data_IF_959193825900
#
_entry.id   IF_959193825900
#
_cell.length_a   1.000
_cell.length_b   1.000
_cell.length_c   1.000
_cell.angle_alpha   90.00
_cell.angle_beta   90.00
_cell.angle_gamma   90.00
#
_symmetry.space_group_name_H-M   'P 1'
#
loop_
_entity.id
_entity.type
_entity.pdbx_description
1 polymer ?
#
# COMPACT_ATOMS: atom_id res chain seq x y z
N UNK A 1 49.59 51.76 0.39
CA UNK A 1 49.29 50.17 -0.14
C UNK A 1 48.41 49.61 1.45
N UNK A 2 47.26 49.42 0.51
CA UNK A 2 46.38 48.63 1.80
C UNK A 2 44.77 48.48 1.40
N UNK A 3 45.11 46.71 0.72
CA UNK A 3 43.79 45.82 0.43
C UNK A 3 43.23 45.63 1.65
N UNK A 4 41.64 45.93 1.24
CA UNK A 4 40.48 46.06 2.03
C UNK A 4 40.07 44.34 1.62
N UNK A 5 39.64 43.05 2.12
CA UNK A 5 38.81 42.38 2.18
C UNK A 5 37.26 42.66 2.17
N UNK A 6 36.92 42.32 1.32
CA UNK A 6 35.20 41.93 0.99
C UNK A 6 34.87 40.88 1.73
N UNK A 7 34.38 40.63 2.93
CA UNK A 7 33.02 39.41 2.84
C UNK A 7 31.95 39.30 2.28
N UNK A 8 31.80 38.48 1.50
CA UNK A 8 30.49 38.27 0.56
C UNK A 8 29.83 37.34 1.58
N UNK A 9 28.47 38.13 2.57
CA UNK A 9 27.33 37.41 2.70
C UNK A 9 26.91 36.54 1.92
N UNK A 10 26.79 34.82 1.60
CA UNK A 10 25.71 34.06 1.08
C UNK A 10 24.63 34.03 1.64
N UNK A 11 23.71 34.64 1.50
CA UNK A 11 22.22 34.56 1.60
C UNK A 11 21.81 33.25 0.81
N UNK A 12 21.62 32.16 1.42
CA UNK A 12 20.93 30.34 1.36
C UNK A 12 19.66 30.99 1.39
N UNK A 13 18.76 30.71 0.32
CA UNK A 13 17.10 30.99 0.21
C UNK A 13 16.96 29.44 0.57
N UNK A 14 16.35 29.88 2.06
CA UNK A 14 15.27 28.13 2.39
C UNK A 14 14.01 27.99 1.38
N UNK A 15 14.05 27.15 0.67
CA UNK A 15 13.45 26.70 -0.20
C UNK A 15 12.09 26.37 0.95
N UNK A 16 11.09 26.65 1.17
CA UNK A 16 9.98 26.16 2.00
C UNK A 16 9.36 24.72 1.23
N UNK A 17 9.91 23.60 1.55
CA UNK A 17 9.53 22.14 0.75
C UNK A 17 7.91 22.23 2.07
N UNK A 18 6.90 23.14 0.94
CA UNK A 18 5.33 22.17 1.67
C UNK A 18 4.89 21.70 1.45
N UNK A 19 5.49 20.36 1.82
CA UNK A 19 5.11 18.63 2.39
C UNK A 19 3.65 18.75 2.95
N UNK A 20 2.65 18.28 1.85
CA UNK A 20 1.70 18.11 2.22
C UNK A 20 1.14 17.21 3.00
N UNK A 21 1.16 17.18 4.61
CA UNK A 21 0.09 16.37 5.53
C UNK A 21 -0.91 15.70 4.83
N UNK A 22 -1.01 14.78 3.94
CA UNK A 22 -2.01 14.13 3.69
C UNK A 22 -2.23 13.34 5.13
N UNK A 23 -3.45 13.96 5.99
CA UNK A 23 -3.83 13.25 7.37
C UNK A 23 -4.01 12.16 7.05
N UNK A 24 -3.11 10.86 7.07
CA UNK A 24 -3.12 9.38 6.98
C UNK A 24 -4.22 9.39 8.44
N UNK A 25 -5.71 8.98 7.78
CA UNK A 25 -6.52 8.32 8.59
C UNK A 25 -5.97 6.73 8.41
N UNK A 26 -4.99 6.36 8.18
CA UNK A 26 -4.26 5.23 8.21
C UNK A 26 -4.36 4.36 9.28
N UNK A 27 -4.82 3.04 9.24
CA UNK A 27 -4.36 2.54 10.34
C UNK A 27 -3.09 2.65 10.81
N UNK A 28 -2.84 3.14 12.16
CA UNK A 28 -1.69 3.11 12.89
C UNK A 28 -2.15 2.60 14.48
N UNK A 29 -0.87 2.07 14.70
CA UNK A 29 -0.63 1.36 15.84
C UNK A 29 -0.09 2.68 16.48
N UNK A 30 -0.66 2.59 17.77
CA UNK A 30 0.00 3.65 18.98
C UNK A 30 0.06 2.65 20.31
N UNK A 31 1.09 3.56 21.31
CA UNK A 31 1.25 3.41 22.56
C UNK A 31 1.28 4.26 23.32
N UNK A 32 0.67 4.87 24.30
CA UNK A 32 1.41 6.05 25.29
C UNK A 32 2.60 5.37 25.72
N UNK A 33 3.45 6.28 26.41
CA UNK A 33 4.80 6.39 26.71
C UNK A 33 5.16 5.61 28.37
N UNK A 34 5.80 5.13 28.74
CA UNK A 34 6.23 4.70 30.23
C UNK A 34 5.42 5.86 31.45
N UNK A 35 6.42 7.04 30.66
CA UNK A 35 6.29 8.46 31.53
C UNK A 35 4.46 8.61 31.55
N UNK A 36 4.07 8.38 30.46
CA UNK A 36 2.65 8.99 30.39
C UNK A 36 2.65 10.46 29.74
N UNK A 37 3.74 10.82 29.08
CA UNK A 37 3.62 12.35 28.52
C UNK A 37 3.75 12.40 27.52
N UNK A 38 3.84 11.09 26.43
CA UNK A 38 3.75 11.17 24.97
C UNK A 38 3.13 9.74 24.19
N UNK A 39 2.69 9.75 23.28
CA UNK A 39 2.38 9.00 22.52
C UNK A 39 3.10 8.41 20.98
N UNK A 40 3.44 7.15 21.10
CA UNK A 40 4.44 6.59 20.23
C UNK A 40 3.30 6.19 19.30
N UNK A 41 3.41 6.33 17.92
CA UNK A 41 3.07 5.83 16.47
C UNK A 41 3.58 5.49 15.53
N UNK A 42 3.32 4.58 14.84
CA UNK A 42 3.34 3.82 13.32
C UNK A 42 2.43 3.53 12.48
N UNK A 43 2.76 3.74 11.29
CA UNK A 43 1.68 3.11 10.62
C UNK A 43 1.68 1.76 10.50
N UNK A 44 0.88 1.09 10.49
CA UNK A 44 0.44 -0.44 10.60
C UNK A 44 -0.98 -1.15 9.81
N UNK A 45 -0.39 -1.94 8.79
CA UNK A 45 -1.46 -2.63 8.30
C UNK A 45 -2.30 -3.75 8.78
N UNK A 46 -1.73 -4.07 9.63
CA UNK A 46 -1.92 -5.74 10.41
C UNK A 46 -2.14 -5.07 11.73
N UNK A 47 -3.15 -5.47 12.19
CA UNK A 47 -3.13 -5.67 13.97
C UNK A 47 -2.73 -4.26 14.40
N UNK A 48 -3.73 -3.73 14.19
CA UNK A 48 -3.35 -1.90 14.26
C UNK A 48 -3.32 -2.19 16.25
N UNK A 49 -4.24 -2.41 16.84
CA UNK A 49 -4.05 -2.51 18.03
C UNK A 49 -3.05 -3.16 19.30
N UNK A 50 -1.98 -3.81 18.29
CA UNK A 50 -0.59 -4.50 18.99
C UNK A 50 0.58 -3.72 18.20
N UNK A 51 1.19 -2.38 19.08
CA UNK A 51 2.41 -1.19 18.74
C UNK A 51 3.43 -2.52 19.15
N UNK A 52 3.36 -3.51 19.95
CA UNK A 52 4.45 -4.38 20.41
C UNK A 52 4.92 -5.34 19.14
N UNK A 53 4.99 -5.20 17.72
CA UNK A 53 5.29 -5.86 16.67
C UNK A 53 6.86 -5.69 16.79
N UNK A 54 7.66 -6.99 16.89
CA UNK A 54 9.13 -6.65 16.60
C UNK A 54 9.47 -6.07 15.57
N UNK A 55 10.36 -5.09 14.94
CA UNK A 55 10.79 -4.87 13.89
C UNK A 55 11.87 -5.87 13.35
N UNK A 56 12.09 -6.47 11.86
CA UNK A 56 12.26 -6.95 11.69
C UNK A 56 13.99 -6.62 11.56
N UNK A 57 15.05 -7.52 12.20
CA UNK A 57 16.50 -7.38 11.96
C UNK A 57 16.86 -7.48 10.08
N UNK A 58 17.65 -5.81 10.17
CA UNK A 58 18.01 -5.33 9.36
C UNK A 58 16.96 -4.51 8.83
N UNK A 59 15.66 -4.26 9.10
CA UNK A 59 14.62 -2.63 8.72
C UNK A 59 14.91 -2.00 9.18
N UNK A 60 13.68 -1.56 8.88
CA UNK A 60 13.48 0.13 9.64
C UNK A 60 12.20 0.40 9.58
N UNK A 61 12.02 0.96 10.95
CA UNK A 61 10.49 1.84 11.06
C UNK A 61 10.68 3.24 11.43
N UNK A 62 9.39 4.10 10.72
CA UNK A 62 9.75 5.29 11.71
C UNK A 62 8.48 5.33 12.24
N UNK A 63 8.68 6.11 13.89
CA UNK A 63 8.01 6.27 14.92
C UNK A 63 7.88 7.93 14.98
N UNK A 64 6.49 8.71 15.17
CA UNK A 64 6.08 9.76 14.94
C UNK A 64 5.61 9.48 17.36
N UNK A 65 6.29 11.10 17.37
CA UNK A 65 5.57 10.97 18.99
C UNK A 65 5.29 11.90 19.18
N UNK A 66 4.19 12.28 19.49
CA UNK A 66 2.72 12.79 19.78
C UNK A 66 2.39 12.96 21.73
N UNK A 67 1.98 14.07 21.77
CA UNK A 67 1.37 14.85 22.60
C UNK A 67 0.25 14.08 23.06
N UNK A 68 -0.14 13.75 24.31
CA UNK A 68 -1.25 12.77 24.90
C UNK A 68 -2.15 13.62 25.57
N UNK A 69 -3.46 12.67 24.66
CA UNK A 69 -4.78 13.83 24.70
C UNK A 69 -5.05 14.62 23.59
N UNK A 70 -4.11 14.95 22.91
CA UNK A 70 -4.68 15.92 21.89
C UNK A 70 -4.08 15.94 20.38
N UNK A 71 -2.88 14.16 20.30
CA UNK A 71 -2.28 13.92 19.49
C UNK A 71 -1.45 14.84 18.42
N UNK A 72 -0.89 16.12 19.44
CA UNK A 72 -0.08 17.18 18.06
C UNK A 72 1.37 16.80 18.00
N UNK A 73 1.98 17.20 17.03
CA UNK A 73 3.20 16.44 16.98
C UNK A 73 4.41 17.19 18.46
N UNK A 74 5.03 16.14 18.79
CA UNK A 74 5.97 17.09 20.01
C UNK A 74 7.79 16.80 18.76
N UNK A 75 8.25 17.64 19.15
CA UNK A 75 9.71 18.00 18.34
C UNK A 75 10.58 17.24 19.34
N UNK A 76 11.42 16.62 19.32
CA UNK A 76 11.87 15.29 19.16
C UNK A 76 13.43 16.47 19.52
N UNK A 77 14.12 16.47 20.17
CA UNK A 77 15.15 16.77 20.78
C UNK A 77 16.64 15.83 20.92
N UNK A 78 16.04 14.44 21.54
CA UNK A 78 16.72 13.75 21.50
C UNK A 78 16.30 12.52 21.70
N UNK A 79 16.93 11.55 21.13
CA UNK A 79 16.00 9.95 20.56
C UNK A 79 17.07 8.98 20.82
N UNK A 80 17.19 8.04 22.05
CA UNK A 80 18.15 7.05 22.39
C UNK A 80 17.98 5.48 22.44
N UNK A 81 18.09 4.75 22.53
CA UNK A 81 18.19 3.44 22.81
C UNK A 81 18.95 2.56 24.03
N UNK A 82 18.64 1.79 24.61
CA UNK A 82 19.51 1.12 26.35
C UNK A 82 19.73 -0.02 25.50
N UNK A 83 19.69 -0.52 24.37
CA UNK A 83 20.75 -1.52 23.99
C UNK A 83 20.31 -1.18 22.24
N UNK A 84 21.73 -0.39 21.65
CA UNK A 84 21.79 0.11 20.12
C UNK A 84 22.57 -1.24 19.13
N UNK A 85 22.71 -2.97 20.00
CA UNK A 85 22.84 -3.56 19.17
C UNK A 85 21.57 -4.51 19.12
N UNK A 86 20.07 -4.03 19.81
CA UNK A 86 18.86 -4.53 19.41
C UNK A 86 18.29 -3.63 18.38
N UNK A 87 18.10 -2.02 18.81
CA UNK A 87 17.18 -1.29 18.06
C UNK A 87 18.32 -0.44 18.15
N UNK A 88 18.59 0.54 16.53
CA UNK A 88 19.79 1.53 16.91
C UNK A 88 18.33 2.56 16.11
N UNK A 89 18.82 3.89 17.12
CA UNK A 89 18.36 5.21 16.82
C UNK A 89 18.66 6.10 15.22
N UNK A 90 18.66 5.20 13.92
CA UNK A 90 19.56 5.73 12.87
C UNK A 90 19.28 7.11 12.43
N UNK A 91 18.01 8.01 13.25
CA UNK A 91 17.99 9.11 12.57
C UNK A 91 16.44 9.43 13.51
N UNK A 92 16.44 11.16 13.96
CA UNK A 92 15.36 11.88 14.21
C UNK A 92 15.42 12.99 13.58
N UNK A 93 14.55 13.84 13.32
CA UNK A 93 13.82 14.86 12.95
C UNK A 93 12.33 15.13 13.40
N UNK A 94 12.12 16.84 13.19
CA UNK A 94 10.54 16.80 14.04
C UNK A 94 10.32 16.52 15.21
N UNK A 95 9.36 15.78 14.02
CA UNK A 95 8.38 14.24 15.56
C UNK A 95 8.19 13.11 15.57
N UNK A 96 9.58 12.77 14.65
CA UNK A 96 9.65 11.56 14.03
C UNK A 96 11.24 10.98 14.13
N UNK A 97 10.95 9.65 14.50
CA UNK A 97 12.72 8.96 14.49
C UNK A 97 12.49 7.52 13.61
N UNK A 98 13.50 7.42 13.38
CA UNK A 98 13.39 6.02 12.31
C UNK A 98 14.82 5.06 13.39
N UNK A 99 14.17 3.75 13.60
CA UNK A 99 14.72 2.63 14.22
C UNK A 99 15.45 1.86 13.17
N UNK A 100 16.24 1.35 13.44
CA UNK A 100 16.65 -0.09 12.35
C UNK A 100 16.88 -0.92 14.02
N UNK A 101 16.22 -1.94 12.62
CA UNK A 101 16.79 -3.10 13.77
C UNK A 101 17.85 -3.92 13.31
N UNK A 102 18.88 -4.00 14.86
CA UNK A 102 20.33 -4.48 14.57
C UNK A 102 20.25 -6.12 14.94
N UNK A 103 19.57 -6.71 16.05
CA UNK A 103 19.33 -8.20 16.10
C UNK A 103 18.40 -8.25 17.50
N UNK A 104 18.16 -9.31 17.32
CA UNK A 104 17.17 -9.74 18.18
C UNK A 104 16.50 -9.44 19.89
N UNK A 105 15.98 -9.13 20.04
CA UNK A 105 15.79 -8.45 21.64
C UNK A 105 14.70 -7.96 21.74
N UNK A 106 14.74 -7.44 23.24
CA UNK A 106 13.80 -6.38 23.53
C UNK A 106 14.94 -4.57 23.98
N UNK A 107 14.50 -3.93 23.93
CA UNK A 107 15.30 -2.64 24.56
C UNK A 107 13.85 -1.42 24.93
N UNK A 108 14.53 -0.54 25.82
CA UNK A 108 14.39 0.70 25.69
C UNK A 108 14.37 1.85 25.12
N UNK A 109 13.51 2.12 24.37
CA UNK A 109 13.84 3.43 22.94
C UNK A 109 13.18 4.85 24.66
N UNK A 110 13.97 5.90 23.99
CA UNK A 110 14.10 6.89 25.13
C UNK A 110 13.70 7.68 24.18
N UNK A 111 13.20 9.18 24.13
CA UNK A 111 13.13 10.27 23.87
C UNK A 111 13.19 11.44 24.51
N UNK A 112 13.42 12.42 24.44
CA UNK A 112 13.26 14.10 24.97
C UNK A 112 12.80 14.48 24.03
N UNK A 113 11.55 15.55 24.10
CA UNK A 113 10.97 16.24 23.37
C UNK A 113 10.02 17.63 23.58
N UNK A 114 10.04 18.62 23.11
CA UNK A 114 9.49 19.89 23.20
C UNK A 114 7.57 19.83 22.35
N UNK A 115 6.64 20.17 23.81
CA UNK A 115 5.51 19.59 23.13
C UNK A 115 4.82 21.23 22.23
N UNK A 116 3.94 21.18 21.65
CA UNK A 116 3.02 22.43 20.59
C UNK A 116 3.01 23.68 22.01
N UNK A 117 3.08 23.43 23.57
CA UNK A 117 2.76 24.54 24.21
C UNK A 117 4.27 25.18 24.42
N UNK A 118 5.65 24.70 23.88
CA UNK A 118 6.83 24.79 24.31
C UNK A 118 7.82 24.35 25.51
N UNK A 119 6.66 22.94 26.17
CA UNK A 119 7.24 22.59 27.40
C UNK A 119 8.36 21.40 27.00
N UNK A 120 9.51 21.06 27.84
CA UNK A 120 10.33 19.80 27.48
C UNK A 120 9.73 18.57 28.20
N UNK A 121 9.93 18.00 27.89
CA UNK A 121 8.83 16.49 28.15
C UNK A 121 10.17 15.07 27.68
N UNK A 122 9.85 14.50 28.63
CA UNK A 122 10.91 12.55 28.50
C UNK A 122 9.82 11.84 28.67
N UNK A 123 10.09 11.01 27.59
CA UNK A 123 8.82 9.70 27.58
C UNK A 123 10.09 8.40 27.06
N UNK A 124 9.66 7.47 27.16
CA UNK A 124 10.14 5.81 27.30
C UNK A 124 9.18 4.66 26.82
N UNK A 125 9.50 3.93 25.79
CA UNK A 125 8.72 2.63 25.43
C UNK A 125 9.70 1.75 24.96
N UNK A 126 8.83 0.54 25.32
CA UNK A 126 9.74 -0.74 25.49
C UNK A 126 9.54 -1.35 24.20
N UNK A 127 10.41 -1.80 23.19
CA UNK A 127 10.48 -2.18 21.48
C UNK A 127 11.08 -3.61 21.33
N UNK A 128 10.54 -4.10 20.40
CA UNK A 128 11.95 -5.15 20.54
C UNK A 128 12.11 -5.29 18.85
N UNK A 129 13.26 -6.21 18.64
CA UNK A 129 13.79 -6.71 17.60
C UNK A 129 13.43 -8.11 17.14
N UNK A 130 13.33 -8.65 15.60
CA UNK A 130 13.32 -10.12 15.77
C UNK A 130 13.84 -11.09 14.42
N UNK A 131 14.03 -11.92 14.10
CA UNK A 131 14.67 -12.22 13.02
C UNK A 131 13.18 -12.81 12.49
N UNK A 132 12.46 -12.73 11.00
CA UNK A 132 11.28 -13.40 10.98
C UNK A 132 11.70 -15.01 10.59
N UNK A 133 11.08 -15.66 10.85
CA UNK A 133 11.10 -17.20 10.69
C UNK A 133 10.02 -17.60 9.23
N UNK A 134 9.03 -17.02 8.91
CA UNK A 134 8.37 -17.15 7.84
C UNK A 134 8.42 -15.80 6.87
N UNK A 135 7.90 -15.89 5.51
CA UNK A 135 8.01 -14.81 4.46
C UNK A 135 6.41 -15.86 4.04
N UNK A 136 5.59 -14.95 3.96
CA UNK A 136 4.39 -14.96 3.10
C UNK A 136 4.43 -13.92 1.93
N UNK A 137 4.53 -14.50 0.45
CA UNK A 137 4.28 -13.90 -0.86
C UNK A 137 2.84 -13.85 -1.33
N UNK A 138 2.40 -13.08 -2.30
CA UNK A 138 1.06 -12.54 -2.69
C UNK A 138 1.02 -11.88 -3.93
N UNK A 139 0.66 -12.31 -4.58
CA UNK A 139 0.23 -11.63 -5.77
C UNK A 139 -0.75 -10.85 -5.59
N UNK A 140 -0.85 -9.57 -6.29
CA UNK A 140 -2.23 -8.28 -6.11
C UNK A 140 -3.43 -8.37 -6.99
N UNK A 141 -3.24 -9.44 -7.68
CA UNK A 141 -4.45 -10.03 -8.86
C UNK A 141 -5.13 -11.16 -8.16
N UNK A 142 -4.33 -11.99 -7.53
CA UNK A 142 -5.14 -13.80 -7.56
C UNK A 142 -4.22 -13.98 -6.29
N UNK A 143 -5.35 -15.05 -5.79
CA UNK A 143 -4.64 -15.82 -4.69
C UNK A 143 -3.61 -16.80 -4.76
N UNK A 144 -3.86 -17.50 -5.85
CA UNK A 144 -2.70 -18.56 -6.33
C UNK A 144 -1.04 -18.35 -6.45
N UNK A 145 -0.35 -19.33 -6.59
CA UNK A 145 1.04 -19.05 -6.61
C UNK A 145 1.52 -18.82 -8.02
N UNK A 146 0.92 -18.17 -8.90
CA UNK A 146 1.30 -18.19 -10.14
C UNK A 146 0.44 -17.02 -10.84
N UNK A 147 1.21 -15.76 -11.34
CA UNK A 147 0.36 -14.65 -11.50
C UNK A 147 1.36 -14.04 -12.73
N UNK A 148 0.71 -13.52 -13.86
CA UNK A 148 1.12 -12.91 -15.09
C UNK A 148 1.78 -11.74 -14.60
N UNK A 149 2.64 -10.70 -15.07
CA UNK A 149 3.51 -9.32 -15.32
C UNK A 149 3.78 -9.00 -16.54
N UNK A 150 3.99 -7.45 -16.76
CA UNK A 150 4.73 -7.27 -18.21
C UNK A 150 6.16 -7.53 -17.93
N UNK A 151 7.00 -7.78 -18.85
CA UNK A 151 8.51 -7.39 -18.85
C UNK A 151 8.24 -5.88 -19.15
N UNK A 152 9.76 -5.74 -18.52
CA UNK A 152 10.21 -4.30 -18.54
C UNK A 152 9.49 -3.03 -17.30
N UNK A 153 9.14 -3.62 -16.56
CA UNK A 153 8.08 -2.59 -15.60
C UNK A 153 9.22 -2.62 -14.66
N UNK A 154 9.62 -1.40 -14.52
CA UNK A 154 10.24 -0.74 -13.43
C UNK A 154 9.53 -0.73 -12.03
N UNK A 155 8.28 -0.64 -11.66
CA UNK A 155 7.79 -0.60 -10.76
C UNK A 155 6.50 -1.50 -10.41
N UNK A 156 6.62 -3.04 -10.27
CA UNK A 156 6.08 -4.06 -9.60
C UNK A 156 5.85 -4.14 -8.57
N UNK A 157 4.65 -4.87 -7.90
CA UNK A 157 4.47 -4.74 -6.55
C UNK A 157 3.64 -6.16 -6.23
N UNK A 158 5.41 -6.93 -4.80
CA UNK A 158 4.56 -8.31 -4.88
C UNK A 158 4.22 -8.08 -3.30
N UNK A 159 2.43 -8.49 -3.10
CA UNK A 159 2.57 -8.26 -1.22
C UNK A 159 3.09 -9.92 -0.37
N UNK A 160 3.97 -8.91 0.71
CA UNK A 160 4.16 -10.03 2.18
C UNK A 160 3.89 -9.45 3.15
N UNK A 161 4.49 -10.95 3.96
CA UNK A 161 4.09 -10.44 5.39
C UNK A 161 5.59 -11.60 5.83
N UNK A 162 6.15 -10.92 7.06
CA UNK A 162 6.73 -11.46 7.80
C UNK A 162 6.33 -11.91 9.24
N UNK A 163 6.74 -12.95 9.70
CA UNK A 163 5.94 -13.83 10.65
C UNK A 163 6.95 -14.24 11.54
N UNK A 164 7.29 -15.14 12.86
CA UNK A 164 7.52 -15.82 13.57
C UNK A 164 7.18 -16.99 12.97
N UNK A 165 7.89 -18.29 13.89
CA UNK A 165 7.16 -19.74 13.77
C UNK A 165 6.05 -19.63 14.51
N UNK A 166 5.62 -18.84 15.51
CA UNK A 166 4.28 -18.75 16.48
C UNK A 166 3.27 -17.68 15.61
N UNK A 167 2.82 -17.45 14.62
CA UNK A 167 2.72 -16.58 13.78
C UNK A 167 2.38 -14.67 14.06
N UNK A 168 3.45 -14.59 14.81
CA UNK A 168 3.50 -13.40 15.45
C UNK A 168 3.82 -12.60 14.47
N UNK A 169 3.44 -11.42 13.99
CA UNK A 169 4.23 -10.49 12.85
C UNK A 169 5.32 -9.76 13.02
N UNK A 170 6.23 -9.76 12.32
CA UNK A 170 7.67 -8.26 11.94
C UNK A 170 7.36 -7.49 11.27
N UNK A 171 7.65 -6.39 11.52
CA UNK A 171 7.46 -5.40 10.48
C UNK A 171 8.73 -4.28 10.58
N UNK A 172 8.20 -3.46 9.40
CA UNK A 172 9.03 -2.83 8.71
C UNK A 172 9.67 -2.70 7.07
N UNK A 173 10.25 -1.80 7.02
CA UNK A 173 10.41 -1.06 5.46
C UNK A 173 12.17 -1.87 5.72
N UNK A 174 12.81 -1.98 3.84
CA UNK A 174 13.78 -1.87 3.64
C UNK A 174 14.57 -2.86 3.61
N UNK A 175 14.30 -4.32 4.20
CA UNK A 175 14.48 -5.44 4.13
C UNK A 175 13.26 -6.42 3.42
N UNK A 176 13.93 -7.04 2.53
CA UNK A 176 12.89 -7.57 1.61
C UNK A 176 13.68 -9.09 1.01
N UNK A 177 13.81 -9.95 2.17
CA UNK A 177 14.79 -11.25 2.24
C UNK A 177 14.21 -12.38 0.72
N UNK A 178 13.97 -11.68 -0.19
CA UNK A 178 13.72 -12.46 -1.82
C UNK A 178 14.90 -12.29 -2.38
N UNK A 179 15.06 -13.16 -3.37
CA UNK A 179 15.90 -13.80 -4.46
C UNK A 179 15.12 -14.02 -5.80
N UNK A 180 15.39 -13.55 -6.77
CA UNK A 180 14.68 -13.86 -7.99
C UNK A 180 15.48 -15.17 -8.92
N UNK A 181 14.80 -16.09 -9.68
CA UNK A 181 15.38 -17.21 -10.36
C UNK A 181 14.75 -17.40 -11.87
N UNK A 182 15.08 -16.49 -12.61
CA UNK A 182 16.87 -16.74 -12.74
C UNK A 182 16.66 -14.94 -12.30
N UNK A 183 18.31 -14.51 -11.80
CA UNK A 183 18.32 -13.70 -10.97
C UNK A 183 18.71 -11.85 -11.90
N UNK A 184 18.30 -12.32 -13.16
CA UNK A 184 18.35 -11.59 -14.31
C UNK A 184 16.93 -10.82 -14.68
N UNK A 185 15.76 -11.58 -14.08
CA UNK A 185 14.40 -12.39 -13.85
C UNK A 185 13.49 -10.89 -13.23
N UNK A 186 14.37 -10.51 -11.74
CA UNK A 186 13.83 -9.25 -11.39
C UNK A 186 14.90 -9.21 -10.17
N UNK A 187 14.84 -7.86 -9.89
CA UNK A 187 15.31 -6.89 -9.19
C UNK A 187 14.88 -6.10 -7.80
N UNK A 188 14.95 -6.44 -6.40
CA UNK A 188 14.38 -5.76 -5.33
C UNK A 188 14.63 -4.43 -5.48
N UNK A 189 13.95 -3.08 -5.40
CA UNK A 189 14.08 -2.06 -5.63
C UNK A 189 14.10 -1.83 -3.61
N UNK A 190 15.12 -1.18 -2.93
CA UNK A 190 14.91 -0.94 -1.61
C UNK A 190 15.15 0.19 -1.87
N UNK A 191 15.49 1.34 -2.57
CA UNK A 191 15.89 2.70 -1.92
C UNK A 191 14.70 3.94 -2.29
N UNK A 192 14.33 4.83 -1.85
CA UNK A 192 13.60 5.74 -1.75
C UNK A 192 12.32 5.30 -1.64
N UNK A 193 12.11 4.24 -1.13
CA UNK A 193 10.27 4.10 -0.35
C UNK A 193 10.55 3.17 0.92
N UNK A 194 8.94 3.21 1.62
CA UNK A 194 9.54 2.68 3.05
C UNK A 194 7.87 2.03 3.31
N UNK A 195 8.03 1.16 2.15
CA UNK A 195 6.68 0.66 1.86
C UNK A 195 6.73 -0.89 2.95
N UNK A 196 5.71 -1.21 3.92
CA UNK A 196 5.64 -2.46 4.47
C UNK A 196 5.04 -3.62 3.90
N UNK A 197 4.04 -3.52 3.38
CA UNK A 197 3.14 -4.05 2.50
C UNK A 197 3.45 -4.49 1.36
N UNK A 198 4.70 -3.91 0.53
CA UNK A 198 4.79 -4.68 -0.93
C UNK A 198 6.48 -4.69 -0.63
N UNK A 199 6.83 -5.47 -1.35
CA UNK A 199 8.46 -5.55 -2.51
C UNK A 199 8.12 -4.97 -3.54
N UNK A 200 8.93 -3.98 -4.16
CA UNK A 200 9.22 -3.66 -5.35
C UNK A 200 9.94 -4.26 -6.40
N UNK A 201 10.03 -4.48 -7.39
CA UNK A 201 10.96 -4.92 -8.27
C UNK A 201 10.75 -3.96 -10.19
N UNK A 202 11.85 -3.99 -9.94
CA UNK A 202 11.93 -3.90 -11.07
C UNK A 202 11.88 -5.35 -12.48
N UNK A 203 11.45 -5.31 -13.43
CA UNK A 203 11.35 -6.62 -14.38
C UNK A 203 12.11 -6.63 -15.62
N UNK A 204 12.59 -7.93 -15.78
CA UNK A 204 13.09 -8.30 -16.99
C UNK A 204 12.34 -8.01 -18.30
N UNK A 205 12.97 -7.29 -19.17
CA UNK A 205 12.78 -7.04 -20.63
C UNK A 205 12.29 -8.06 -21.69
N UNK A 206 12.91 -9.09 -20.94
CA UNK A 206 12.72 -10.77 -21.97
C UNK A 206 11.28 -11.53 -21.02
N UNK A 207 10.70 -11.96 -21.64
CA UNK A 207 9.85 -13.08 -21.39
C UNK A 207 9.91 -13.96 -20.87
N UNK A 208 9.86 -14.61 -20.24
CA UNK A 208 10.05 -16.28 -19.33
C UNK A 208 9.32 -16.19 -18.05
N UNK A 209 9.67 -17.54 -17.11
CA UNK A 209 9.23 -17.54 -15.86
C UNK A 209 10.41 -17.31 -14.74
N UNK A 210 9.83 -16.75 -13.97
CA UNK A 210 10.78 -15.94 -12.98
C UNK A 210 9.87 -16.45 -11.18
N UNK A 211 10.92 -17.35 -10.53
CA UNK A 211 10.32 -17.44 -9.44
C UNK A 211 11.20 -16.65 -8.00
N UNK A 212 10.52 -15.83 -7.70
CA UNK A 212 11.16 -15.25 -6.51
C UNK A 212 11.19 -16.35 -4.80
N UNK A 213 12.48 -16.32 -4.84
CA UNK A 213 12.50 -17.55 -3.20
C UNK A 213 12.55 -16.87 -2.03
N UNK A 214 11.69 -16.94 -1.24
CA UNK A 214 12.13 -16.13 0.31
C UNK A 214 14.20 -17.13 0.39
N UNK A 215 14.31 -16.24 1.33
CA UNK A 215 15.65 -16.53 1.55
C UNK A 215 15.54 -16.54 3.41
N UNK A 216 14.36 -16.40 3.88
CA UNK A 216 14.15 -17.14 5.29
C UNK A 216 13.77 -18.21 5.12
N UNK A 217 12.14 -18.97 4.46
CA UNK A 217 11.85 -20.33 4.30
C UNK A 217 12.10 -20.96 2.70
N UNK A 218 10.97 -21.81 2.87
CA UNK A 218 10.91 -22.86 1.57
C UNK A 218 9.70 -21.93 0.89
N UNK A 219 9.27 -20.65 1.24
CA UNK A 219 8.39 -19.76 0.34
C UNK A 219 8.37 -19.82 -1.14
N UNK A 220 7.64 -19.65 -2.02
CA UNK A 220 8.01 -19.60 -3.42
C UNK A 220 6.89 -18.51 -3.87
N UNK A 221 7.07 -17.90 -5.29
CA UNK A 221 6.36 -17.19 -5.54
C UNK A 221 6.38 -17.12 -6.92
N UNK A 222 5.79 -17.56 -8.11
CA UNK A 222 5.58 -17.87 -9.56
C UNK A 222 5.22 -16.41 -10.25
N UNK A 223 6.07 -16.38 -10.96
CA UNK A 223 5.58 -15.11 -11.99
C UNK A 223 6.28 -15.27 -13.26
N UNK A 224 4.67 -14.96 -14.34
CA UNK A 224 5.11 -15.43 -15.70
C UNK A 224 5.28 -14.09 -15.86
N UNK A 225 6.51 -13.61 -17.05
CA UNK A 225 6.89 -12.23 -17.56
C UNK A 225 6.38 -12.51 -19.36
N UNK A 226 5.83 -11.53 -19.62
CA UNK A 226 4.81 -11.68 -20.75
C UNK A 226 5.04 -10.00 -21.58
N UNK A 227 4.98 -10.17 -22.66
CA UNK A 227 5.04 -8.50 -23.83
C UNK A 227 3.01 -8.00 -23.88
N UNK A 228 2.97 -7.38 -24.05
CA UNK A 228 2.05 -6.02 -24.22
C UNK A 228 1.34 -7.30 -25.23
N UNK A 229 2.31 -7.35 -26.69
CA UNK A 229 1.45 -8.01 -27.55
C UNK A 229 1.13 -9.54 -27.34
N UNK A 230 0.98 -9.89 -26.55
CA UNK A 230 0.95 -11.70 -25.71
C UNK A 230 -0.98 -11.45 -25.45
N UNK A 231 -1.18 -10.00 -24.93
CA UNK A 231 -2.70 -9.76 -23.93
C UNK A 231 -3.44 -10.46 -25.62
N UNK A 232 -4.67 -11.09 -24.89
CA UNK A 232 -5.84 -12.07 -26.11
C UNK A 232 -7.10 -11.53 -25.38
N UNK A 233 -6.97 -11.10 -24.47
CA UNK A 233 -8.42 -10.87 -23.35
C UNK A 233 -8.23 -9.96 -23.17
N UNK A 234 -9.67 -9.58 -22.55
CA UNK A 234 -10.01 -8.50 -21.25
C UNK A 234 -11.21 -9.35 -20.20
N UNK A 235 -10.43 -9.05 -18.81
CA UNK A 235 -11.66 -10.26 -17.69
C UNK A 235 -11.64 -8.17 -16.99
N UNK A 236 -13.00 -8.71 -16.27
CA UNK A 236 -13.88 -7.53 -15.65
C UNK A 236 -15.27 -8.59 -15.45
N UNK A 237 -15.49 -7.76 -13.79
CA UNK A 237 -16.58 -7.99 -13.31
C UNK A 237 -17.83 -6.97 -13.49
N UNK A 238 -18.58 -7.18 -14.74
CA UNK A 238 -19.22 -6.44 -14.98
C UNK A 238 -20.21 -6.27 -14.25
N UNK A 239 -20.60 -7.17 -13.15
CA UNK A 239 -21.71 -7.13 -12.21
C UNK A 239 -21.37 -6.30 -11.25
N UNK A 240 -20.36 -5.92 -11.01
CA UNK A 240 -19.44 -5.14 -9.84
C UNK A 240 -20.77 -3.71 -10.15
N UNK A 241 -20.86 -3.33 -8.81
CA UNK A 241 -21.27 -1.79 -8.24
C UNK A 241 -20.49 -0.95 -8.78
N UNK A 242 -19.21 -1.37 -9.47
CA UNK A 242 -18.34 -0.19 -10.12
C UNK A 242 -19.11 0.06 -11.60
N UNK A 243 -19.98 -0.33 -11.80
CA UNK A 243 -20.67 -0.49 -13.19
C UNK A 243 -22.53 0.27 -13.01
N UNK A 244 -22.24 0.38 -12.05
CA UNK A 244 -24.08 1.17 -11.59
C UNK A 244 -23.50 2.33 -10.64
N UNK A 245 -23.69 3.84 -12.11
CA UNK A 245 -23.09 4.50 -11.48
C UNK A 245 -24.78 5.91 -11.49
N UNK A 246 -24.56 6.16 -10.31
CA UNK A 246 -25.55 7.66 -9.98
C UNK A 246 -25.04 8.75 -11.25
N UNK A 247 -26.24 9.25 -11.09
CA UNK A 247 -25.85 10.76 -12.17
C UNK A 247 -25.31 11.71 -11.17
N UNK A 248 -23.96 11.96 -11.85
CA UNK A 248 -23.43 12.99 -11.39
C UNK A 248 -22.10 12.53 -10.97
N UNK A 249 -21.99 10.91 -10.35
CA UNK A 249 -20.81 10.57 -9.81
C UNK A 249 -19.76 9.57 -10.93
N UNK A 250 -18.92 8.90 -10.42
CA UNK A 250 -17.95 9.08 -11.56
C UNK A 250 -17.45 7.48 -10.33
N UNK A 251 -17.00 6.58 -11.92
CA UNK A 251 -17.05 5.22 -10.51
C UNK A 251 -15.28 4.78 -11.64
N UNK A 252 -14.58 4.21 -11.03
CA UNK A 252 -13.26 3.87 -11.66
C UNK A 252 -13.40 1.79 -11.70
N UNK A 253 -14.07 1.38 -12.99
CA UNK A 253 -13.64 0.17 -13.18
C UNK A 253 -12.47 -0.41 -13.02
N UNK A 254 -11.89 -1.26 -12.61
CA UNK A 254 -10.49 -2.16 -13.20
C UNK A 254 -10.36 -3.34 -14.64
N UNK A 255 -10.27 -2.95 -15.56
CA UNK A 255 -10.00 -4.06 -16.87
C UNK A 255 -8.62 -5.04 -16.51
N UNK A 256 -9.03 -5.96 -16.14
CA UNK A 256 -7.83 -7.05 -16.18
C UNK A 256 -7.56 -7.35 -17.92
N UNK A 257 -6.00 -7.10 -17.99
CA UNK A 257 -5.61 -8.00 -19.56
C UNK A 257 -5.44 -8.80 -19.05
N UNK A 258 -5.28 -10.21 -19.97
CA UNK A 258 -5.20 -11.13 -20.12
C UNK A 258 -4.31 -12.06 -21.06
N UNK A 259 -3.65 -13.32 -20.63
CA UNK A 259 -2.96 -14.11 -22.17
C UNK A 259 -3.41 -15.15 -21.17
N UNK A 260 -4.09 -15.91 -22.58
CA UNK A 260 -4.84 -17.06 -22.51
C UNK A 260 -5.86 -17.29 -21.36
N UNK A 261 -6.55 -16.13 -21.09
CA UNK A 261 -7.12 -16.04 -19.85
C UNK A 261 -7.02 -16.27 -18.65
N UNK A 262 -5.51 -16.00 -18.56
CA UNK A 262 -4.71 -15.89 -17.28
C UNK A 262 -4.67 -13.83 -17.43
N UNK A 263 -5.37 -13.19 -15.62
CA UNK A 263 -4.36 -11.84 -15.67
C UNK A 263 -3.62 -11.77 -15.57
N UNK A 264 -3.02 -9.89 -15.98
CA UNK A 264 -1.58 -10.08 -15.83
C UNK A 264 -1.69 -8.73 -14.70
N UNK A 265 -1.23 -9.40 -13.51
CA UNK A 265 -1.01 -8.44 -12.51
C UNK A 265 -0.58 -6.89 -13.09
N UNK A 266 -0.91 -5.97 -12.27
CA UNK A 266 -0.16 -4.37 -12.66
C UNK A 266 0.34 -4.12 -13.74
N UNK A 267 -0.98 -3.71 -14.88
CA UNK A 267 0.08 -4.06 -16.36
C UNK A 267 0.08 -1.86 -16.46
N UNK A 268 1.18 -1.52 -16.25
CA UNK A 268 1.61 -0.49 -16.72
C UNK A 268 2.19 -0.29 -17.86
N UNK A 269 1.03 -0.19 -18.51
CA UNK A 269 -0.12 -0.13 -20.09
C UNK A 269 -0.04 1.36 -20.49
N UNK A 270 0.13 2.14 -19.76
CA UNK A 270 0.52 3.65 -19.89
C UNK A 270 -0.69 4.02 -20.88
N UNK A 271 0.10 4.75 -21.62
CA UNK A 271 -0.52 5.43 -23.29
C UNK A 271 -1.31 4.57 -24.10
N UNK A 272 -1.01 3.21 -23.48
CA UNK A 272 -2.02 1.85 -24.48
C UNK A 272 -3.36 1.53 -24.31
N UNK A 273 -4.02 1.74 -23.15
CA UNK A 273 -4.74 1.62 -22.81
C UNK A 273 -5.52 2.75 -23.15
N UNK A 274 -6.61 2.93 -24.02
CA UNK A 274 -7.70 3.92 -23.93
C UNK A 274 -9.28 3.39 -23.87
N UNK A 275 -10.03 4.06 -23.54
CA UNK A 275 -11.65 3.91 -23.48
C UNK A 275 -12.41 5.13 -23.87
N UNK A 276 -13.67 4.80 -24.66
CA UNK A 276 -14.12 5.78 -25.45
C UNK A 276 -15.70 5.14 -25.37
N UNK A 277 -16.50 6.59 -25.02
CA UNK A 277 -18.12 5.98 -25.07
C UNK A 277 -18.92 6.27 -26.22
N UNK A 278 -19.62 5.48 -27.21
CA UNK A 278 -21.03 5.58 -27.98
C UNK A 278 -21.84 6.64 -27.57
N UNK A 279 -22.33 6.55 -26.58
CA UNK A 279 -23.01 7.39 -25.68
C UNK A 279 -22.83 8.44 -24.46
N UNK A 280 -22.34 9.65 -25.49
CA UNK A 280 -21.55 10.81 -24.73
C UNK A 280 -22.99 11.58 -24.19
N UNK A 281 -24.37 11.72 -24.17
CA UNK A 281 -25.53 12.17 -23.56
C UNK A 281 -25.40 11.51 -22.19
N UNK A 282 -24.78 10.41 -22.62
CA UNK A 282 -25.35 9.69 -20.95
C UNK A 282 -24.18 9.50 -20.10
N UNK A 283 -22.84 9.46 -20.58
CA UNK A 283 -21.73 9.29 -20.00
C UNK A 283 -20.33 10.16 -20.14
N UNK A 284 -19.34 9.88 -19.58
CA UNK A 284 -18.02 10.54 -20.18
C UNK A 284 -16.98 9.32 -20.06
N UNK A 285 -16.12 8.51 -20.71
CA UNK A 285 -15.39 7.47 -20.82
C UNK A 285 -14.07 7.97 -21.07
N UNK A 286 -13.05 7.42 -20.39
CA UNK A 286 -11.72 7.71 -20.54
C UNK A 286 -10.79 6.43 -19.37
N UNK A 287 -9.92 6.72 -20.44
CA UNK A 287 -8.96 5.45 -19.42
C UNK A 287 -8.09 6.61 -18.74
N UNK A 288 -7.75 6.08 -17.24
CA UNK A 288 -7.41 6.94 -16.48
C UNK A 288 -5.40 6.61 -16.53
N UNK A 289 -4.84 7.80 -17.11
CA UNK A 289 -3.53 8.49 -17.27
C UNK A 289 -2.62 8.35 -16.50
N UNK A 290 -1.58 8.74 -16.48
CA UNK A 290 0.04 8.85 -15.50
C UNK A 290 -0.44 9.89 -14.49
N UNK A 291 -1.57 11.04 -15.14
CA UNK A 291 -1.65 12.58 -14.71
C UNK A 291 -2.69 12.33 -13.81
N UNK A 292 -3.19 11.76 -13.13
CA UNK A 292 -3.98 11.33 -11.85
C UNK A 292 -3.06 11.20 -10.60
N UNK A 293 -2.91 12.08 -9.94
CA UNK A 293 -1.82 11.98 -8.84
C UNK A 293 -2.57 11.72 -7.16
N UNK A 294 -3.46 11.25 -7.21
CA UNK A 294 -4.58 10.92 -6.31
C UNK A 294 -5.01 9.50 -5.60
N UNK A 295 -4.99 8.24 -6.41
CA UNK A 295 -4.79 7.08 -6.18
C UNK A 295 -3.38 6.76 -5.70
N UNK A 296 -3.05 6.60 -4.27
CA UNK A 296 -1.78 6.10 -4.11
C UNK A 296 -1.51 4.86 -4.41
N UNK A 297 -1.95 4.28 -5.69
CA UNK A 297 -1.72 3.02 -6.33
C UNK A 297 -1.27 3.63 -7.81
N UNK A 298 -0.16 4.21 -7.70
CA UNK A 298 1.12 4.40 -8.44
C UNK A 298 1.58 3.07 -9.41
N UNK A 299 1.17 2.74 -10.72
CA UNK A 299 2.05 1.55 -11.11
C UNK A 299 0.38 0.27 -11.91
N UNK A 300 -1.01 0.57 -11.17
CA UNK A 300 -2.39 0.17 -11.93
C UNK A 300 -2.82 1.19 -12.95
N UNK A 301 -2.36 1.20 -14.03
CA UNK A 301 -2.99 2.03 -15.53
C UNK A 301 -4.19 1.34 -16.06
N UNK A 302 -4.78 0.51 -15.37
CA UNK A 302 -5.58 -0.45 -15.87
C UNK A 302 -7.31 -0.03 -15.19
N UNK A 303 -6.85 1.42 -14.97
CA UNK A 303 -8.85 1.86 -14.36
C UNK A 303 -9.13 2.92 -15.15
N UNK A 304 -10.63 2.56 -15.80
CA UNK A 304 -11.67 3.68 -16.52
C UNK A 304 -11.74 4.09 -15.67
N UNK A 305 -11.81 5.95 -15.73
CA UNK A 305 -13.01 6.56 -15.76
C UNK A 305 -13.52 6.66 -16.11
N UNK A 306 -15.26 6.36 -15.42
CA UNK A 306 -16.75 6.28 -15.91
C UNK A 306 -17.24 7.81 -15.13
N UNK A 307 -17.92 8.52 -16.02
CA UNK A 307 -18.75 9.93 -15.16
C UNK A 307 -20.68 9.70 -15.75
N UNK A 308 -21.36 9.50 -14.79
CA UNK A 308 -22.86 9.64 -15.34
C UNK A 308 -23.10 10.79 -15.56
N UNK A 309 -24.04 10.80 -17.08
CA UNK A 309 -24.29 12.83 -16.99
C UNK A 309 -25.79 12.33 -17.07
N UNK A 310 -26.36 11.74 -17.18
CA UNK A 310 -28.27 11.03 -17.40
C UNK A 310 -28.39 9.74 -17.39
N UNK A 311 -29.66 9.66 -17.08
CA UNK A 311 -30.14 8.23 -16.57
C UNK A 311 -30.37 7.40 -18.28
N UNK A 312 -29.55 6.01 -17.93
CA UNK A 312 -29.90 5.24 -19.35
C UNK A 312 -28.59 4.24 -19.31
N UNK A 313 -28.19 3.81 -20.38
CA UNK A 313 -27.16 2.90 -20.55
C UNK A 313 -25.54 3.33 -21.27
N UNK A 314 -25.17 3.62 -20.12
CA UNK A 314 -23.49 3.92 -20.65
C UNK A 314 -22.85 2.81 -21.56
N UNK A 315 -22.70 3.04 -23.15
CA UNK A 315 -22.19 2.09 -24.13
C UNK A 315 -20.90 2.41 -24.22
N UNK A 316 -19.86 1.77 -24.17
CA UNK A 316 -18.28 2.53 -24.60
C UNK A 316 -16.91 1.14 -24.73
N UNK A 317 -16.50 1.70 -25.11
CA UNK A 317 -15.45 0.20 -25.71
C UNK A 317 -13.48 0.75 -24.83
N UNK A 318 -13.07 -0.16 -24.48
CA UNK A 318 -11.90 -0.31 -24.09
C UNK A 318 -10.65 -0.95 -25.31
N UNK A 319 -9.79 -0.02 -25.13
CA UNK A 319 -8.76 -0.47 -26.03
C UNK A 319 -7.35 -0.87 -25.49
N UNK A 320 -6.65 -1.82 -26.08
CA UNK A 320 -5.10 -2.33 -25.48
C UNK A 320 -4.30 -2.16 -26.81
N UNK A 321 -3.93 -0.79 -27.08
CA UNK A 321 -3.05 -0.81 -28.21
C UNK A 321 -2.15 -1.75 -29.40
N UNK A 322 -1.41 -2.26 -27.73
CA UNK A 322 -0.22 -2.83 -28.08
C UNK A 322 -0.12 -4.42 -28.02
N UNK A 323 -1.64 -4.75 -27.87
CA UNK A 323 -2.10 -6.50 -27.83
C UNK A 323 -2.10 -7.21 -29.40
N UNK A 324 -2.57 -8.10 -28.79
CA UNK A 324 -2.71 -9.08 -29.94
C UNK A 324 -1.62 -9.15 -31.42
N UNK A 325 -0.07 -8.92 -30.74
CA UNK A 325 1.09 -8.50 -31.76
C UNK A 325 1.48 -7.34 -32.31
N UNK A 326 0.53 -6.07 -31.34
CA UNK A 326 0.16 -4.74 -32.21
C UNK A 326 -0.73 -4.71 -32.99
N UNK A 327 -1.48 -5.72 -33.34
CA UNK A 327 -2.65 -5.14 -33.99
C UNK A 327 -3.84 -4.33 -33.20
N UNK A 328 -3.62 -4.42 -31.55
CA UNK A 328 -4.65 -3.75 -30.98
C UNK A 328 -5.65 -4.75 -30.14
N UNK A 329 -6.57 -4.76 -29.15
CA UNK A 329 -7.40 -5.84 -29.16
C UNK A 329 -8.48 -4.66 -28.34
N UNK A 330 -9.76 -4.47 -28.44
CA UNK A 330 -10.80 -3.85 -28.22
C UNK A 330 -12.12 -4.69 -28.03
N UNK A 331 -12.61 -4.21 -26.76
CA UNK A 331 -14.17 -5.57 -26.60
C UNK A 331 -14.66 -3.69 -26.12
N UNK A 332 -16.09 -4.11 -25.87
CA UNK A 332 -17.60 -2.94 -25.88
C UNK A 332 -18.34 -3.89 -24.49
N UNK A 333 -18.01 -2.94 -23.69
CA UNK A 333 -19.04 -3.13 -22.26
C UNK A 333 -20.02 -2.18 -22.20
N UNK A 334 -20.68 -2.47 -21.17
CA UNK A 334 -22.13 -1.25 -20.71
C UNK A 334 -21.94 -1.04 -19.18
N UNK A 335 -22.32 0.11 -18.53
CA UNK A 335 -22.82 0.95 -17.28
C UNK A 335 -24.22 1.07 -17.55
N UNK A 336 -24.92 0.83 -16.15
CA UNK A 336 -26.05 1.60 -15.79
C UNK A 336 -26.06 2.65 -15.20
N UNK A 337 -26.64 3.95 -15.79
CA UNK A 337 -26.65 5.03 -15.01
C UNK A 337 -27.95 5.62 -14.21
N UNK A 338 -27.98 6.05 -13.36
CA UNK A 338 -29.32 6.02 -13.08
C UNK A 338 -29.57 6.21 -11.46
N UNK A 339 -30.47 6.25 -10.67
CA UNK A 339 -30.50 6.02 -9.35
C UNK A 339 -30.97 5.02 -8.86
N UNK A 340 -29.63 4.26 -8.37
CA UNK A 340 -29.88 2.99 -7.24
C UNK A 340 -30.43 2.96 -6.08
N UNK A 341 -31.52 2.83 -5.63
CA UNK A 341 -31.86 2.04 -3.95
C UNK A 341 -30.47 1.80 -3.62
N UNK A 342 -30.10 2.92 -2.30
CA UNK A 342 -29.26 1.94 -1.60
C UNK A 342 -29.42 1.06 -0.89
N UNK A 343 -29.01 -0.11 -1.10
CA UNK A 343 -29.08 -2.08 -0.77
C UNK A 343 -28.81 -1.57 0.66
N UNK A 344 -28.00 -0.59 1.60
CA UNK A 344 -27.96 -0.75 2.98
C UNK A 344 -29.33 -0.16 3.83
N UNK A 345 -30.23 -0.05 3.41
CA UNK A 345 -31.83 -0.25 4.21
C UNK A 345 -32.24 -1.43 4.52
N UNK A 346 -31.99 -2.47 4.19
CA UNK A 346 -32.47 -4.11 4.10
C UNK A 346 -31.91 -4.79 5.24
N UNK A 347 -30.96 -4.69 6.26
CA UNK A 347 -30.38 -5.61 7.35
C UNK A 347 -30.33 -5.19 8.46
N UNK A 348 -31.53 -4.48 9.19
CA UNK A 348 -32.03 -3.98 10.58
C UNK A 348 -33.32 -4.46 10.80
N UNK A 349 -33.94 -5.27 10.24
CA UNK A 349 -34.67 -7.09 10.50
C UNK A 349 -34.32 -7.52 11.94
N UNK A 350 -34.65 -6.63 13.21
CA UNK A 350 -34.20 -7.00 14.43
C UNK A 350 -35.09 -8.20 14.65
N UNK A 351 -34.56 -9.78 14.70
CA UNK A 351 -35.31 -10.79 15.14
C UNK A 351 -35.53 -10.97 17.02
N UNK A 352 -36.65 -9.86 16.88
CA UNK A 352 -37.35 -10.50 17.82
C UNK A 352 -37.60 -11.45 18.47
N UNK A 353 -36.93 -12.61 18.98
CA UNK A 353 -36.86 -13.58 19.92
C UNK A 353 -37.68 -13.62 21.22
N UNK A 354 -38.57 -12.91 21.42
CA UNK A 354 -39.34 -13.10 22.49
C UNK A 354 -40.15 -14.37 22.60
N UNK A 355 -40.06 -15.70 23.18
CA UNK A 355 -41.44 -16.07 24.10
C UNK A 355 -41.46 -17.43 23.70
N UNK A 356 -40.84 -18.44 24.09
CA UNK A 356 -41.34 -19.36 23.80
C UNK A 356 -40.82 -20.92 25.17
N UNK A 357 -41.70 -20.34 26.55
CA UNK A 357 -41.62 -21.51 27.75
C UNK A 357 -42.56 -22.44 27.67
N UNK A 358 -41.70 -23.76 27.70
CA UNK A 358 -42.65 -25.18 27.40
C UNK A 358 -41.28 -26.17 28.72
N UNK A 359 -42.48 -26.15 29.52
CA UNK A 359 -41.93 -27.54 30.56
C UNK A 359 -42.58 -28.45 29.95
N UNK A 360 -41.74 -29.89 30.59
CA UNK A 360 -42.25 -31.25 30.25
C UNK A 360 -41.14 -32.28 31.17
N UNK A 361 -41.32 -33.08 31.84
CA UNK A 361 -41.44 -33.61 33.29
C UNK A 361 -41.29 -35.38 32.40
N UNK A 362 -40.64 -35.98 33.16
CA UNK A 362 -41.01 -37.66 32.98
C UNK A 362 -39.42 -38.18 31.70
N UNK A 363 -38.37 -39.17 32.05
CA UNK A 363 -38.93 -39.76 33.39
C UNK A 363 -37.99 -40.83 32.51
N UNK A 364 -37.13 -41.87 33.21
CA UNK A 364 -36.46 -43.13 32.89
C UNK A 364 -35.20 -43.09 33.60
#
# INVERSE_FOLDING_TARGET
MKKAQRVTLFIAQAGLLTTALLAWTGCNSQLTGNEGNLTFQYAADDDVNNFNKPVAVGAKLDVKVLEVGNNRSATLTAASTSDPNVLDVASFAGDTMVLEGKGAGNTLVEVAATTSGGTAVTDSVNMSAAVPDVLKLRHTCTEGDRALYLVGQELAFIGFDMERSNGQPVIGYGYYPVSAEPAEGATVITEGHKDQIFIRLSLSDTKGDVTLKSDIDTATLSMGLVQEGDIDGIDINENSPAFQILVGNVNYPHFWPTVGGTRICQGALGSSLTAETSTPDICDVRAVGDDQPESGYVGESQFVRIEGKAFGTCEFTVTFAGANGGQGLTESFTASIGDFPDDNDGQSGEEDTTGGDSTASTGG
#
